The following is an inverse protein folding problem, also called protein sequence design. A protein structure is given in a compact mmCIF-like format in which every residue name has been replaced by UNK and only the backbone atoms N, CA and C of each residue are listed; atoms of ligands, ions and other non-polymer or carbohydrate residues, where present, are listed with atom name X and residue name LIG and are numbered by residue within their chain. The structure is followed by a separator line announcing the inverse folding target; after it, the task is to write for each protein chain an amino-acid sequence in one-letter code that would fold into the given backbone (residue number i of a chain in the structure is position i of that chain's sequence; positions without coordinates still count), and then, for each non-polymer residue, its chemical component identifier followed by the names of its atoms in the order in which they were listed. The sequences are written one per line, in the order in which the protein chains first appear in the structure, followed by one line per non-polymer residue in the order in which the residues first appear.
data_IF_299796550769
#
_entry.id   IF_299796550769
#
_cell.length_a   1.000
_cell.length_b   1.000
_cell.length_c   1.000
_cell.angle_alpha   90.00
_cell.angle_beta   90.00
_cell.angle_gamma   90.00
#
_symmetry.space_group_name_H-M   'P 1'
#
loop_
_entity.id
_entity.type
_entity.pdbx_description
1 polymer ?
#
# COMPACT_ATOMS: atom_id res chain seq x y z
N UNK A 1 8.83 0.68 23.77
CA UNK A 1 7.45 0.26 23.16
C UNK A 1 6.72 1.61 22.46
N UNK A 2 6.09 1.29 21.17
CA UNK A 2 5.69 2.10 20.21
C UNK A 2 4.25 2.30 21.17
N UNK A 3 3.47 3.23 21.35
CA UNK A 3 2.20 3.92 22.14
C UNK A 3 1.37 3.51 21.12
N UNK A 4 -0.10 2.97 21.89
CA UNK A 4 -0.97 2.42 21.03
C UNK A 4 -1.71 3.50 19.53
N UNK A 5 -1.28 4.63 20.11
CA UNK A 5 -1.47 5.90 19.22
C UNK A 5 -0.43 5.76 17.86
N UNK A 6 0.87 5.25 18.05
CA UNK A 6 1.96 4.84 16.41
C UNK A 6 1.70 3.94 16.47
N UNK A 7 1.11 2.90 16.92
CA UNK A 7 0.66 1.96 16.10
C UNK A 7 -0.23 1.76 14.94
N UNK A 8 -1.09 2.56 15.26
CA UNK A 8 -2.43 2.84 14.56
C UNK A 8 -2.00 4.01 13.16
N UNK A 9 -1.12 4.87 13.74
CA UNK A 9 -0.46 5.91 12.44
C UNK A 9 -0.25 4.70 11.44
N UNK A 10 0.82 3.84 11.80
CA UNK A 10 1.63 2.90 10.83
C UNK A 10 0.55 2.14 10.07
N UNK A 11 -0.80 1.60 10.75
CA UNK A 11 -1.66 1.09 9.81
C UNK A 11 -2.44 2.11 9.15
N UNK A 12 -2.67 3.21 9.44
CA UNK A 12 -3.77 4.01 9.03
C UNK A 12 -2.93 4.53 7.68
N UNK A 13 -1.77 4.90 8.11
CA UNK A 13 -1.42 5.65 6.48
C UNK A 13 -1.46 4.39 5.47
N UNK A 14 -0.60 3.21 5.41
CA UNK A 14 -0.36 2.11 4.94
C UNK A 14 -2.07 1.89 4.38
N UNK A 15 -2.94 2.02 4.70
CA UNK A 15 -4.42 1.79 4.47
C UNK A 15 -4.76 2.71 3.32
N UNK A 16 -4.56 3.94 3.56
CA UNK A 16 -4.81 5.09 2.80
C UNK A 16 -3.92 4.88 1.77
N UNK A 17 -2.93 4.82 1.57
CA UNK A 17 -1.58 4.63 0.49
C UNK A 17 -2.36 3.72 -0.47
N UNK A 18 -2.26 2.27 0.07
CA UNK A 18 -2.94 0.86 -0.34
C UNK A 18 -4.53 0.99 -1.25
N UNK A 19 -5.39 1.63 -0.29
CA UNK A 19 -7.10 1.50 -1.28
C UNK A 19 -6.62 2.70 -1.84
N UNK A 20 -6.24 3.67 -2.06
CA UNK A 20 -6.33 4.74 -3.25
C UNK A 20 -5.38 4.42 -4.29
N UNK A 21 -4.12 3.66 -4.54
CA UNK A 21 -3.41 3.16 -5.27
C UNK A 21 -4.43 1.98 -6.12
N UNK A 22 -5.07 1.06 -5.84
CA UNK A 22 -6.12 0.23 -5.88
C UNK A 22 -7.36 0.88 -6.53
N UNK A 23 -7.98 1.77 -6.09
CA UNK A 23 -8.95 2.59 -6.92
C UNK A 23 -8.01 3.51 -8.44
N UNK A 24 -7.36 3.80 -8.50
CA UNK A 24 -6.56 4.19 -9.29
C UNK A 24 -5.79 2.96 -9.99
N UNK A 25 -5.89 1.54 -9.94
CA UNK A 25 -5.65 0.74 -10.53
C UNK A 25 -6.63 -0.13 -11.25
N UNK A 26 -7.58 -0.37 -10.68
CA UNK A 26 -9.09 -0.20 -11.23
C UNK A 26 -9.53 0.98 -12.17
N UNK A 27 -9.39 1.94 -12.33
CA UNK A 27 -9.91 3.30 -12.90
C UNK A 27 -8.42 2.91 -14.23
N UNK A 28 -6.99 2.38 -13.93
CA UNK A 28 -6.44 2.41 -14.97
C UNK A 28 -6.48 1.14 -16.21
N UNK A 29 -7.21 -0.25 -15.28
CA UNK A 29 -7.70 -1.39 -16.17
C UNK A 29 -8.99 -0.74 -16.73
N UNK A 30 -10.12 -0.28 -16.63
CA UNK A 30 -10.88 -0.01 -16.96
C UNK A 30 -10.35 1.11 -18.11
N UNK A 31 -9.95 2.04 -18.13
CA UNK A 31 -9.31 3.31 -19.62
C UNK A 31 -8.13 1.58 -20.57
N UNK A 32 -7.49 1.21 -19.86
CA UNK A 32 -7.09 0.07 -20.70
C UNK A 32 -8.02 -0.76 -21.87
N UNK A 33 -8.75 -0.92 -21.12
CA UNK A 33 -9.91 -2.24 -21.49
C UNK A 33 -10.92 -1.36 -22.72
N UNK A 34 -10.80 0.05 -21.99
CA UNK A 34 -11.80 1.16 -23.60
C UNK A 34 -11.00 1.62 -24.29
N UNK A 35 -9.82 1.58 -24.36
CA UNK A 35 -8.77 2.26 -24.88
C UNK A 35 -8.75 0.73 -26.23
N UNK A 36 -8.74 -0.61 -25.88
CA UNK A 36 -8.65 -1.46 -26.51
C UNK A 36 -9.61 -2.24 -26.92
N UNK A 37 -10.93 -1.04 -27.00
CA UNK A 37 -12.59 -1.76 -27.19
C UNK A 37 -12.00 -0.14 -28.26
N UNK A 38 -11.97 1.28 -28.01
CA UNK A 38 -11.89 1.98 -28.86
C UNK A 38 -10.77 1.77 -30.24
N UNK A 39 -10.01 1.33 -30.15
CA UNK A 39 -8.99 1.07 -30.76
C UNK A 39 -9.81 0.04 -31.40
N UNK A 40 -10.16 -1.26 -31.45
CA UNK A 40 -10.79 -2.06 -32.14
C UNK A 40 -11.84 -1.39 -32.74
N UNK A 41 -12.74 -0.88 -31.88
CA UNK A 41 -13.81 -0.28 -32.99
C UNK A 41 -13.71 0.58 -34.04
N UNK A 42 -11.91 1.39 -34.05
CA UNK A 42 -11.35 2.28 -35.15
C UNK A 42 -11.28 1.48 -36.14
N UNK A 43 -10.08 0.38 -35.70
CA UNK A 43 -9.51 -0.43 -37.03
C UNK A 43 -11.06 -0.97 -37.46
N UNK A 44 -12.32 -1.48 -36.84
CA UNK A 44 -13.38 -2.46 -37.37
C UNK A 44 -14.01 -1.21 -38.52
N UNK A 45 -13.97 0.23 -38.15
CA UNK A 45 -14.51 0.71 -39.16
C UNK A 45 -13.78 1.28 -40.52
N UNK A 46 -12.34 0.66 -40.20
CA UNK A 46 -11.03 1.23 -41.91
C UNK A 46 -11.27 -0.21 -42.12
N UNK A 47 -11.58 -1.50 -41.74
CA UNK A 47 -11.65 -2.51 -42.49
C UNK A 47 -13.19 -2.75 -42.94
N UNK A 48 -14.41 -1.74 -42.74
CA UNK A 48 -15.56 -1.95 -42.97
C UNK A 48 -15.91 -0.48 -44.42
N UNK A 49 -14.82 0.41 -44.65
CA UNK A 49 -15.38 1.75 -45.47
C UNK A 49 -14.62 0.80 -47.08
N UNK A 50 -15.82 1.41 -47.86
CA UNK A 50 -16.19 0.64 -49.58
C UNK A 50 -14.59 1.42 -50.13
N UNK A 51 -13.96 2.38 -49.90
CA UNK A 51 -13.16 2.48 -50.73
C UNK A 51 -11.32 2.43 -50.08
N UNK A 52 -10.63 1.79 -50.83
CA UNK A 52 -9.55 1.56 -50.10
C UNK A 52 -8.33 2.09 -50.63
N UNK A 53 -8.91 3.00 -51.65
CA UNK A 53 -7.76 3.82 -52.43
C UNK A 53 -7.79 5.45 -51.94
N UNK A 54 -8.96 5.62 -51.21
CA UNK A 54 -8.82 7.09 -50.10
C UNK A 54 -8.46 6.54 -48.89
N UNK A 55 -8.26 5.68 -48.44
CA UNK A 55 -7.88 5.57 -47.19
C UNK A 55 -6.31 5.45 -47.29
N UNK A 56 -5.73 5.12 -48.44
CA UNK A 56 -4.28 4.70 -48.61
C UNK A 56 -3.37 5.82 -49.03
N UNK A 57 -3.94 6.95 -49.58
CA UNK A 57 -3.16 8.51 -49.64
C UNK A 57 -3.50 8.99 -48.45
N UNK A 58 -4.30 9.10 -47.64
CA UNK A 58 -4.47 9.82 -46.28
C UNK A 58 -3.38 8.94 -45.03
N UNK A 59 -3.13 7.70 -45.55
CA UNK A 59 -2.21 6.92 -44.58
C UNK A 59 -0.78 7.58 -45.15
N UNK A 60 -0.52 7.27 -46.62
CA UNK A 60 0.65 8.25 -46.94
C UNK A 60 1.04 9.98 -46.91
N UNK A 61 -0.11 10.09 -47.00
CA UNK A 61 -0.09 11.86 -46.46
C UNK A 61 0.46 11.72 -44.86
N UNK A 62 -0.26 11.07 -43.81
CA UNK A 62 0.24 10.70 -42.49
C UNK A 62 1.64 10.55 -42.18
N UNK A 63 1.54 9.35 -42.70
CA UNK A 63 3.21 8.76 -43.21
C UNK A 63 4.56 10.43 -43.74
N UNK A 64 4.08 10.84 -44.38
CA UNK A 64 4.57 11.89 -45.29
C UNK A 64 4.86 12.97 -44.24
N UNK A 65 3.53 13.40 -43.39
CA UNK A 65 3.81 14.60 -42.19
C UNK A 65 4.62 13.77 -41.17
N UNK A 66 4.33 12.80 -40.72
CA UNK A 66 4.96 11.87 -39.72
C UNK A 66 6.53 12.36 -40.43
N UNK A 67 7.20 11.53 -41.39
CA UNK A 67 8.15 11.96 -42.09
C UNK A 67 9.22 13.25 -42.12
N UNK A 68 7.83 13.97 -42.49
CA UNK A 68 8.71 15.36 -42.60
C UNK A 68 8.94 16.46 -41.28
N UNK A 69 8.28 16.15 -40.21
CA UNK A 69 8.63 16.48 -38.96
C UNK A 69 7.49 17.42 -38.83
N UNK A 70 5.97 17.52 -39.80
CA UNK A 70 5.10 18.28 -39.40
C UNK A 70 4.19 18.29 -38.30
N UNK A 71 4.65 17.04 -37.96
CA UNK A 71 3.74 16.78 -36.44
C UNK A 71 4.74 17.03 -35.29
N UNK A 72 4.56 17.92 -34.29
CA UNK A 72 5.64 18.03 -33.35
C UNK A 72 5.95 16.79 -32.33
N UNK A 73 7.30 16.11 -32.72
CA UNK A 73 7.73 14.76 -32.12
C UNK A 73 7.80 15.15 -31.13
N UNK A 74 6.58 14.17 -30.19
CA UNK A 74 6.69 14.28 -28.32
C UNK A 74 8.44 14.26 -28.07
N UNK A 75 8.17 15.39 -27.21
CA UNK A 75 9.60 15.23 -27.24
C UNK A 75 10.17 13.91 -26.00
N UNK A 76 11.45 13.56 -26.37
CA UNK A 76 11.58 12.28 -25.82
C UNK A 76 11.69 12.63 -24.53
N UNK A 77 10.73 12.09 -23.48
CA UNK A 77 10.19 12.17 -21.75
C UNK A 77 11.96 11.99 -20.79
N UNK A 78 12.41 11.55 -21.36
CA UNK A 78 13.66 10.76 -21.01
C UNK A 78 15.02 11.56 -19.87
N UNK A 79 15.06 12.38 -21.45
CA UNK A 79 16.62 13.10 -21.30
C UNK A 79 17.39 14.24 -20.23
N UNK A 80 15.60 15.03 -20.12
CA UNK A 80 15.81 15.98 -18.54
C UNK A 80 15.12 15.98 -17.77
N UNK A 81 15.28 15.21 -17.06
CA UNK A 81 14.78 15.12 -15.38
C UNK A 81 15.48 16.31 -14.93
N UNK A 82 15.03 17.82 -14.08
CA UNK A 82 15.67 18.67 -13.85
C UNK A 82 15.51 18.05 -12.13
N UNK A 83 16.59 17.83 -11.59
CA UNK A 83 17.50 17.71 -10.44
C UNK A 83 17.26 19.23 -9.99
N UNK A 84 16.59 19.44 -8.85
CA UNK A 84 16.53 21.04 -8.67
C UNK A 84 17.25 21.03 -7.43
N UNK A 85 17.84 19.96 -6.34
CA UNK A 85 19.09 19.98 -5.48
C UNK A 85 18.19 19.35 -4.40
N UNK A 86 16.52 19.26 -4.10
CA UNK A 86 16.41 18.50 -2.57
C UNK A 86 15.13 17.88 -3.11
N UNK A 87 14.31 17.04 -2.48
CA UNK A 87 13.01 16.04 -2.27
C UNK A 87 12.41 16.86 -2.26
N UNK A 88 11.85 17.72 -1.58
CA UNK A 88 10.88 18.97 -1.91
C UNK A 88 10.73 19.51 -3.19
N UNK A 89 11.87 19.73 -3.52
CA UNK A 89 11.77 21.21 -5.00
C UNK A 89 11.88 20.01 -5.80
N UNK A 90 11.90 19.07 -6.01
CA UNK A 90 11.77 17.77 -6.89
C UNK A 90 10.04 17.55 -7.18
N UNK A 91 9.45 17.86 -6.12
CA UNK A 91 7.95 17.36 -5.91
C UNK A 91 7.65 18.40 -6.24
N UNK A 92 7.88 20.04 -6.17
CA UNK A 92 7.30 21.33 -6.64
C UNK A 92 7.19 21.07 -8.54
N UNK A 93 8.39 20.47 -9.12
CA UNK A 93 8.31 20.80 -10.75
C UNK A 93 7.14 20.23 -11.28
N UNK A 94 6.81 21.08 -12.19
CA UNK A 94 5.51 20.72 -12.29
C UNK A 94 5.73 20.77 -14.48
N UNK A 95 5.93 19.11 -14.69
CA UNK A 95 6.13 18.78 -15.85
C UNK A 95 5.44 17.28 -16.37
N UNK A 96 5.93 17.47 -17.59
CA UNK A 96 5.49 15.92 -18.04
C UNK A 96 6.03 14.58 -17.27
N UNK A 97 6.60 15.08 -16.31
CA UNK A 97 7.29 14.12 -15.60
C UNK A 97 7.18 13.85 -13.90
N UNK A 98 5.71 14.75 -13.69
CA UNK A 98 5.29 15.27 -12.24
C UNK A 98 5.00 13.87 -11.59
N UNK A 99 4.48 13.04 -12.19
CA UNK A 99 3.95 11.78 -11.25
C UNK A 99 5.44 10.76 -11.48
N UNK A 100 6.33 10.65 -12.37
CA UNK A 100 7.51 10.10 -12.30
C UNK A 100 8.50 10.57 -10.74
N UNK A 101 8.36 11.52 -10.34
CA UNK A 101 8.68 12.38 -9.66
C UNK A 101 7.81 11.49 -8.04
N UNK A 102 6.78 12.12 -7.80
CA UNK A 102 6.37 11.68 -6.54
C UNK A 102 6.03 9.74 -6.21
N UNK A 103 6.16 9.15 -7.50
CA UNK A 103 6.12 7.82 -7.85
C UNK A 103 7.80 7.16 -7.47
N UNK A 104 8.65 8.11 -7.43
CA UNK A 104 10.39 7.81 -6.97
C UNK A 104 10.48 7.87 -5.82
N UNK A 105 9.84 9.72 -5.26
CA UNK A 105 10.04 9.83 -4.06
C UNK A 105 9.33 9.00 -2.63
N UNK A 106 7.88 8.87 -3.13
CA UNK A 106 6.90 9.14 -2.20
C UNK A 106 5.95 7.79 -2.55
N UNK A 107 6.33 6.89 -3.41
CA UNK A 107 5.32 5.82 -4.25
C UNK A 107 4.00 5.97 -4.07
N UNK A 108 3.60 6.82 -4.21
CA UNK A 108 1.75 7.29 -4.96
C UNK A 108 2.29 8.44 -5.73
N UNK A 109 1.45 8.40 -6.56
CA UNK A 109 0.47 9.65 -7.22
C UNK A 109 0.25 10.75 -7.20
N UNK A 110 0.86 12.27 -7.77
CA UNK A 110 0.50 13.34 -6.93
C UNK A 110 -0.53 13.84 -6.87
N UNK A 111 -1.84 12.93 -7.41
CA UNK A 111 -2.97 13.19 -7.07
C UNK A 111 -3.46 12.58 -5.62
N UNK A 112 -3.10 11.09 -5.78
CA UNK A 112 -3.11 10.99 -3.95
C UNK A 112 -2.38 11.93 -2.92
N UNK A 113 -0.96 12.13 -3.48
CA UNK A 113 -0.65 12.78 -2.60
C UNK A 113 -1.18 14.37 -2.15
N UNK A 114 -1.95 14.65 -3.00
CA UNK A 114 -2.55 16.06 -2.93
C UNK A 114 -3.76 16.40 -2.50
N UNK A 115 -4.79 15.09 -2.36
CA UNK A 115 -5.66 14.39 -1.41
C UNK A 115 -5.51 14.18 -0.06
N UNK A 116 -4.40 13.89 -0.10
CA UNK A 116 -3.79 13.49 1.43
C UNK A 116 -3.40 14.49 2.20
N UNK A 117 -3.45 15.54 1.64
CA UNK A 117 -2.48 16.70 2.01
C UNK A 117 -3.63 17.24 2.28
N UNK A 118 -4.66 17.87 1.16
CA UNK A 118 -6.17 18.58 1.65
C UNK A 118 -6.76 18.40 2.68
N UNK A 119 -6.89 16.84 3.16
CA UNK A 119 -7.42 16.16 3.84
C UNK A 119 -6.97 16.50 5.48
N UNK A 120 -5.45 16.46 5.51
CA UNK A 120 -4.47 16.81 6.33
C UNK A 120 -4.66 18.35 6.49
N UNK A 121 -4.87 19.50 5.88
CA UNK A 121 -4.35 21.17 5.73
C UNK A 121 -5.04 21.41 7.18
N UNK A 122 -6.41 21.20 7.48
CA UNK A 122 -7.00 22.06 8.43
C UNK A 122 -6.37 21.90 9.87
N UNK A 123 -5.41 20.45 10.26
CA UNK A 123 -5.20 20.16 11.15
C UNK A 123 -3.71 20.40 11.37
N UNK A 124 -2.96 20.91 10.02
CA UNK A 124 -1.37 21.41 9.69
C UNK A 124 -1.52 23.27 10.04
N UNK A 125 -2.69 23.45 9.77
CA UNK A 125 -2.42 25.00 9.43
C UNK A 125 -1.83 25.46 10.63
N UNK A 126 -0.96 26.27 10.48
CA UNK A 126 -0.10 27.01 11.20
C UNK A 126 -0.22 29.20 11.22
N UNK A 127 -0.60 28.95 12.43
CA UNK A 127 -0.41 30.93 12.27
C UNK A 127 1.00 31.48 11.95
N UNK A 128 0.67 32.44 11.24
CA UNK A 128 1.81 33.40 10.52
C UNK A 128 2.30 33.83 12.02
N UNK A 129 3.64 33.95 11.74
CA UNK A 129 4.24 34.47 12.61
C UNK A 129 5.47 35.83 11.92
N UNK A 130 5.19 37.18 12.51
CA UNK A 130 5.84 38.10 12.34
C UNK A 130 7.29 37.94 11.29
N UNK A 131 8.05 36.92 11.77
CA UNK A 131 9.40 37.19 11.69
C UNK A 131 9.92 35.52 10.22
N UNK A 132 8.55 35.01 10.24
CA UNK A 132 8.82 33.82 9.20
C UNK A 132 7.75 33.33 8.79
N UNK A 133 6.96 33.11 7.41
CA UNK A 133 6.58 32.49 7.02
C UNK A 133 6.17 30.93 7.47
N UNK A 134 5.02 30.45 7.73
CA UNK A 134 4.52 28.86 8.01
C UNK A 134 4.70 28.18 7.21
N UNK A 135 5.46 27.04 7.82
CA UNK A 135 5.72 25.87 6.38
C UNK A 135 4.67 25.58 6.25
N UNK A 136 4.41 25.03 4.97
CA UNK A 136 3.01 24.47 3.74
C UNK A 136 2.94 23.17 4.46
N UNK A 137 1.76 23.25 4.33
CA UNK A 137 1.03 21.47 4.94
C UNK A 137 1.47 20.07 4.01
N UNK A 138 1.68 20.87 2.46
CA UNK A 138 2.48 19.88 1.56
C UNK A 138 4.01 19.53 2.22
N UNK A 139 4.83 20.75 2.94
CA UNK A 139 5.80 20.31 3.01
C UNK A 139 5.96 19.35 4.11
N UNK A 140 5.42 19.45 4.63
CA UNK A 140 5.08 19.14 6.64
C UNK A 140 5.25 17.41 5.67
N UNK A 141 4.06 17.24 5.48
CA UNK A 141 3.64 15.75 4.89
C UNK A 141 4.40 15.42 3.90
N UNK A 142 5.38 15.68 3.42
CA UNK A 142 6.35 15.58 2.37
C UNK A 142 7.03 14.77 3.26
N UNK A 143 7.85 15.69 4.31
CA UNK A 143 8.75 15.15 4.66
C UNK A 143 8.34 13.91 5.70
N UNK A 144 6.78 14.07 6.40
CA UNK A 144 7.01 12.78 6.92
C UNK A 144 7.10 11.54 6.33
N UNK A 145 6.36 11.70 5.56
CA UNK A 145 5.83 10.43 4.81
C UNK A 145 7.17 9.98 3.68
N UNK A 146 7.92 10.61 3.73
CA UNK A 146 9.97 10.69 3.19
C UNK A 146 10.86 10.06 4.77
N UNK A 147 10.12 10.39 5.81
CA UNK A 147 10.53 9.78 6.96
C UNK A 147 10.61 8.46 7.27
N UNK A 148 9.48 8.60 6.92
CA UNK A 148 8.27 7.31 7.61
C UNK A 148 8.90 6.39 6.37
N UNK A 149 8.93 6.34 5.43
CA UNK A 149 9.89 5.44 3.98
C UNK A 149 11.00 5.12 4.51
N UNK A 150 11.79 5.97 4.86
CA UNK A 150 13.33 5.85 4.60
C UNK A 150 14.13 5.26 6.06
N UNK A 151 13.14 5.89 7.18
CA UNK A 151 13.55 5.88 8.44
C UNK A 151 15.49 5.96 9.08
N UNK A 152 15.62 7.27 8.69
CA UNK A 152 17.36 8.05 8.40
C UNK A 152 16.87 8.37 9.29
N UNK A 153 18.22 8.81 10.63
CA UNK A 153 17.86 10.10 11.62
C UNK A 153 17.73 11.32 11.10
N UNK A 154 16.99 12.18 12.19
CA UNK A 154 16.47 13.26 11.65
C UNK A 154 17.43 14.27 11.74
N UNK A 155 19.04 13.91 12.29
CA UNK A 155 19.72 14.94 11.46
C UNK A 155 20.17 14.74 10.12
N UNK A 156 20.09 13.78 9.45
CA UNK A 156 20.53 13.64 8.37
C UNK A 156 20.05 14.64 7.18
N UNK A 157 20.95 15.85 6.25
CA UNK A 157 20.74 17.20 5.62
C UNK A 157 20.33 16.90 4.24
N UNK A 158 20.51 15.83 3.61
CA UNK A 158 20.27 15.07 2.81
C UNK A 158 18.66 15.26 2.37
N UNK A 159 17.71 15.14 2.74
CA UNK A 159 16.38 15.26 2.49
C UNK A 159 15.85 15.75 3.83
N UNK A 160 16.31 17.23 4.13
CA UNK A 160 15.98 18.15 5.21
C UNK A 160 14.62 18.98 4.81
N UNK A 161 13.89 18.99 3.61
CA UNK A 161 13.03 19.37 2.74
C UNK A 161 12.71 20.80 3.50
N UNK A 162 14.24 21.45 3.30
CA UNK A 162 14.09 23.01 3.90
C UNK A 162 13.43 22.97 5.24
N UNK A 163 13.62 22.23 6.05
CA UNK A 163 12.63 22.04 7.61
C UNK A 163 13.88 22.22 8.25
N UNK A 164 14.32 23.27 8.96
CA UNK A 164 15.00 23.60 10.43
C UNK A 164 15.45 22.42 11.24
N UNK A 165 16.43 22.39 11.65
CA UNK A 165 16.36 20.63 12.48
C UNK A 165 15.57 20.79 13.40
N UNK A 166 15.39 21.75 14.01
CA UNK A 166 14.83 22.11 15.77
C UNK A 166 12.96 21.72 15.24
N UNK A 167 12.49 21.57 13.83
CA UNK A 167 11.24 21.57 13.72
C UNK A 167 10.77 20.07 13.52
N UNK A 168 12.01 19.35 12.46
CA UNK A 168 11.67 17.86 11.82
C UNK A 168 10.78 17.06 12.60
N UNK A 169 10.96 16.86 13.81
CA UNK A 169 10.57 15.99 14.93
C UNK A 169 8.80 16.31 15.27
N UNK A 170 8.60 17.74 15.53
CA UNK A 170 7.29 18.45 15.35
C UNK A 170 6.40 18.15 14.09
N UNK A 171 7.16 17.68 13.26
CA UNK A 171 6.45 17.86 11.47
C UNK A 171 6.40 16.70 11.35
N UNK A 172 6.86 15.50 11.96
CA UNK A 172 6.57 14.25 11.49
C UNK A 172 5.63 14.23 12.69
N UNK A 173 5.77 14.75 13.98
CA UNK A 173 4.74 14.36 14.74
C UNK A 173 3.08 15.31 14.58
N UNK A 174 3.15 16.09 14.42
CA UNK A 174 1.64 16.65 13.90
C UNK A 174 1.28 16.23 12.40
N UNK A 175 1.96 15.91 11.75
CA UNK A 175 1.63 14.89 10.31
C UNK A 175 1.16 13.58 10.66
N UNK A 176 1.65 12.81 12.05
CA UNK A 176 1.09 11.37 12.62
C UNK A 176 -0.09 12.06 13.06
N UNK A 177 -0.34 13.02 13.76
CA UNK A 177 -1.35 13.25 14.97
C UNK A 177 -2.80 13.58 13.52
N UNK A 178 -2.73 14.53 12.73
CA UNK A 178 -3.44 14.62 11.79
C UNK A 178 -3.94 13.37 10.29
N UNK A 179 -3.17 12.95 10.51
CA UNK A 179 -3.22 11.60 9.82
C UNK A 179 -4.23 10.33 9.85
N UNK A 180 -3.99 10.26 11.66
CA UNK A 180 -4.98 9.68 12.65
C UNK A 180 -6.35 9.93 12.91
N UNK A 181 -6.17 11.43 12.89
CA UNK A 181 -7.56 12.44 13.09
C UNK A 181 -8.57 12.08 11.65
N UNK A 182 -8.15 12.11 10.52
CA UNK A 182 -8.42 11.58 9.15
C UNK A 182 -8.82 10.53 8.52
N UNK A 183 -7.86 9.65 9.11
CA UNK A 183 -7.83 7.99 8.50
C UNK A 183 -7.80 7.62 9.57
N UNK A 184 -7.90 7.32 10.91
CA UNK A 184 -7.83 6.60 11.90
C UNK A 184 -9.35 5.43 12.10
N UNK A 185 -10.26 6.35 11.28
CA UNK A 185 -11.82 5.20 11.31
C UNK A 185 -11.74 3.84 10.40
N UNK A 186 -10.71 4.37 9.08
CA UNK A 186 -10.33 3.42 7.84
C UNK A 186 -10.00 2.39 7.65
N UNK A 187 -9.29 1.96 9.07
CA UNK A 187 -9.10 0.64 9.11
C UNK A 187 -9.60 -0.05 10.24
N UNK A 188 -10.55 -0.91 9.67
CA UNK A 188 -11.93 -1.44 10.48
C UNK A 188 -12.55 -2.76 9.96
N UNK A 189 -12.75 -3.62 10.76
CA UNK A 189 -13.06 -5.16 10.37
C UNK A 189 -14.40 -4.91 9.91
N UNK A 190 -14.19 -6.20 8.50
CA UNK A 190 -15.57 -5.69 7.28
C UNK A 190 -16.61 -5.93 7.93
N UNK A 191 -17.86 -5.71 8.37
CA UNK A 191 -19.14 -5.84 8.73
C UNK A 191 -20.27 -5.82 7.53
N UNK A 192 -21.79 -6.19 7.97
CA UNK A 192 -22.71 -5.88 7.02
C UNK A 192 -22.15 -6.69 5.51
N UNK A 193 -22.82 -5.65 4.92
CA UNK A 193 -22.95 -5.83 2.96
C UNK A 193 -21.30 -6.11 2.60
N UNK A 194 -20.21 -5.18 3.01
CA UNK A 194 -18.77 -5.37 3.21
C UNK A 194 -18.53 -6.43 3.12
N UNK A 195 -18.69 -7.45 4.21
CA UNK A 195 -18.34 -8.39 4.91
C UNK A 195 -18.51 -9.18 3.73
N UNK A 196 -19.90 -9.29 3.36
CA UNK A 196 -20.11 -10.57 2.49
C UNK A 196 -19.66 -10.41 0.86
N UNK A 197 -19.11 -8.89 0.29
CA UNK A 197 -18.22 -9.29 -0.84
C UNK A 197 -16.77 -9.11 -0.46
N UNK A 198 -16.49 -8.94 0.86
CA UNK A 198 -14.77 -9.87 1.25
C UNK A 198 -14.85 -11.42 0.85
N UNK A 199 -16.12 -11.85 2.21
CA UNK A 199 -16.22 -13.27 1.88
C UNK A 199 -16.50 -13.94 0.53
N UNK A 200 -17.02 -13.40 -0.56
CA UNK A 200 -17.58 -13.95 -1.79
C UNK A 200 -15.94 -13.87 -2.58
N UNK A 201 -15.82 -12.96 -2.86
CA UNK A 201 -14.30 -12.44 -2.98
C UNK A 201 -12.88 -13.86 -2.97
N UNK A 202 -12.84 -14.18 -1.61
CA UNK A 202 -12.25 -15.12 -1.02
C UNK A 202 -12.64 -16.63 -1.56
N UNK A 203 -14.21 -16.83 -1.52
CA UNK A 203 -14.71 -17.57 -2.13
C UNK A 203 -14.31 -17.81 -3.64
N UNK A 204 -14.47 -16.83 -4.53
CA UNK A 204 -14.13 -16.98 -5.81
C UNK A 204 -12.73 -17.49 -5.93
N UNK A 205 -11.81 -17.50 -4.62
CA UNK A 205 -10.06 -17.97 -4.69
C UNK A 205 -10.22 -19.44 -4.00
N UNK A 206 -11.06 -20.26 -3.92
CA UNK A 206 -11.66 -20.89 -2.96
C UNK A 206 -11.09 -21.15 -1.72
N UNK A 207 -11.17 -19.96 -1.02
CA UNK A 207 -11.13 -19.77 0.76
C UNK A 207 -12.64 -19.37 0.78
N UNK A 208 -13.03 -20.36 1.21
CA UNK A 208 -14.44 -19.93 1.82
C UNK A 208 -14.18 -19.47 3.36
N UNK A 209 -15.38 -18.95 4.06
CA UNK A 209 -15.49 -18.39 5.16
C UNK A 209 -14.20 -17.12 5.31
N UNK A 210 -13.14 -17.33 4.30
CA UNK A 210 -11.83 -16.41 4.56
C UNK A 210 -12.55 -15.03 4.77
N UNK A 211 -12.13 -14.06 6.02
CA UNK A 211 -12.07 -12.62 5.75
C UNK A 211 -10.80 -11.46 5.31
N UNK A 212 -9.52 -12.12 5.43
CA UNK A 212 -8.08 -11.38 5.32
C UNK A 212 -7.21 -12.77 5.07
N UNK A 213 -5.86 -12.39 4.98
CA UNK A 213 -4.88 -12.94 4.19
C UNK A 213 -4.42 -12.03 5.61
N UNK A 214 -3.33 -12.29 6.43
CA UNK A 214 -2.52 -12.44 7.74
C UNK A 214 -0.68 -12.62 7.28
N UNK A 215 -0.22 -11.58 7.49
CA UNK A 215 0.99 -11.96 7.15
C UNK A 215 2.25 -10.88 8.59
N UNK A 216 3.33 -11.30 9.21
CA UNK A 216 4.11 -10.56 10.33
C UNK A 216 5.11 -10.01 9.54
N UNK A 217 5.91 -8.99 9.29
CA UNK A 217 6.35 -7.98 9.33
C UNK A 217 7.32 -7.28 10.55
N UNK A 218 9.01 -7.09 10.08
CA UNK A 218 9.81 -6.30 10.96
C UNK A 218 9.99 -4.93 10.16
N UNK A 219 9.58 -4.20 11.89
CA UNK A 219 9.50 -2.52 11.52
C UNK A 219 11.30 -2.62 12.12
N UNK A 220 12.01 -2.17 11.61
CA UNK A 220 13.16 -1.75 11.75
C UNK A 220 13.27 -0.63 12.92
N UNK A 221 13.70 -0.70 14.30
CA UNK A 221 14.18 0.33 15.53
C UNK A 221 15.78 0.71 15.58
N UNK A 222 15.86 1.91 16.24
CA UNK A 222 17.23 1.66 16.37
C UNK A 222 17.27 0.91 17.91
N UNK A 223 17.93 0.47 18.53
CA UNK A 223 18.28 -0.18 19.92
C UNK A 223 17.65 0.35 21.26
N UNK A 224 16.47 -0.12 21.90
CA UNK A 224 15.80 0.73 23.14
C UNK A 224 16.60 0.71 24.40
N UNK A 225 17.04 1.95 24.39
CA UNK A 225 17.78 2.05 25.91
C UNK A 225 17.53 1.16 26.74
N UNK A 226 18.26 0.11 27.82
CA UNK A 226 18.01 0.11 28.57
C UNK A 226 17.05 -1.12 28.77
N UNK A 227 17.06 -1.71 27.28
CA UNK A 227 16.70 -3.25 27.24
C UNK A 227 17.50 -4.37 26.64
N UNK A 228 17.26 -5.13 27.01
CA UNK A 228 18.29 -7.07 26.78
C UNK A 228 18.27 -6.78 25.14
N UNK A 229 19.04 -6.60 24.69
CA UNK A 229 19.50 -6.41 23.19
C UNK A 229 18.52 -7.77 22.41
N UNK A 230 19.05 -8.73 23.16
CA UNK A 230 18.87 -9.85 22.71
C UNK A 230 17.53 -10.51 22.28
N UNK A 231 16.30 -9.12 22.70
CA UNK A 231 15.13 -9.60 22.63
C UNK A 231 14.32 -8.99 21.22
N UNK A 232 15.19 -7.91 20.92
CA UNK A 232 15.39 -7.62 19.34
C UNK A 232 15.86 -7.75 18.23
N UNK A 233 16.92 -8.36 18.53
CA UNK A 233 17.74 -8.86 17.27
C UNK A 233 17.03 -10.09 16.57
N UNK A 234 16.82 -9.65 15.15
CA UNK A 234 16.20 -10.92 14.16
C UNK A 234 16.77 -11.14 13.70
N UNK A 235 16.79 -12.46 12.75
CA UNK A 235 17.54 -13.26 12.00
C UNK A 235 18.45 -12.71 11.42
N UNK A 236 18.19 -11.92 10.72
CA UNK A 236 19.46 -11.02 10.06
C UNK A 236 20.23 -9.75 10.68
N UNK A 237 20.17 -10.16 12.21
CA UNK A 237 21.33 -9.48 12.97
C UNK A 237 20.83 -7.37 13.47
N UNK A 238 19.36 -7.60 13.01
CA UNK A 238 19.17 -6.02 13.56
C UNK A 238 17.76 -6.13 14.49
N UNK A 239 17.82 -4.70 15.38
CA UNK A 239 16.68 -4.49 16.00
C UNK A 239 15.34 -4.18 15.10
N UNK A 240 14.71 -5.13 15.67
CA UNK A 240 12.98 -4.74 15.00
C UNK A 240 12.33 -4.83 15.97
N UNK A 241 10.95 -3.94 15.67
CA UNK A 241 9.45 -4.52 16.38
C UNK A 241 8.88 -5.53 15.24
N UNK A 242 7.88 -6.66 15.57
CA UNK A 242 7.04 -7.07 14.36
C UNK A 242 5.61 -6.00 13.97
N UNK A 243 4.99 -6.06 13.19
CA UNK A 243 3.67 -6.23 12.64
C UNK A 243 2.70 -7.01 11.67
N UNK A 244 1.84 -7.72 12.69
CA UNK A 244 0.86 -8.39 12.21
C UNK A 244 -0.22 -7.52 11.49
N UNK A 245 -0.19 -7.93 10.18
CA UNK A 245 -1.07 -7.00 8.99
C UNK A 245 -2.23 -7.84 8.57
N UNK A 246 -3.66 -7.44 8.61
CA UNK A 246 -4.53 -8.71 7.86
C UNK A 246 -5.29 -7.71 6.68
N UNK A 247 -4.67 -8.03 5.88
CA UNK A 247 -5.52 -7.57 4.44
C UNK A 247 -6.69 -8.51 3.27
N UNK A 248 -7.38 -7.57 2.92
CA UNK A 248 -8.33 -8.23 1.95
C UNK A 248 -7.70 -8.78 0.74
N UNK A 249 -8.31 -9.14 -0.40
CA UNK A 249 -7.72 -9.54 -1.42
C UNK A 249 -7.71 -8.12 -2.54
N UNK A 250 -8.02 -7.05 -2.33
CA UNK A 250 -7.93 -5.50 -2.56
C UNK A 250 -7.41 -4.89 -1.79
N UNK A 251 -6.19 -6.10 -1.16
CA UNK A 251 -5.29 -5.48 -0.07
C UNK A 251 -5.64 -4.39 0.63
N UNK A 252 -6.82 -4.41 0.89
CA UNK A 252 -7.16 -3.18 2.60
C UNK A 252 -7.14 -3.64 3.86
N UNK A 253 -5.71 -3.08 4.19
CA UNK A 253 -5.64 -3.87 5.33
C UNK A 253 -7.19 -3.43 6.64
N UNK A 254 -7.05 -4.39 7.33
CA UNK A 254 -8.63 -4.35 7.67
C UNK A 254 -8.25 -4.80 9.46
N UNK A 255 -6.83 -4.93 9.71
CA UNK A 255 -6.18 -5.00 11.16
C UNK A 255 -5.05 -5.25 11.37
N UNK A 256 -4.46 -4.02 12.56
CA UNK A 256 -3.24 -4.01 12.40
C UNK A 256 -2.43 -3.86 14.16
N UNK A 257 -1.93 -4.87 14.50
CA UNK A 257 -1.37 -5.40 15.55
C UNK A 257 0.55 -5.07 15.71
N UNK A 258 1.10 -4.56 16.61
CA UNK A 258 2.54 -4.31 16.43
C UNK A 258 3.09 -4.50 18.12
N UNK A 259 4.22 -4.45 17.83
CA UNK A 259 4.84 -4.08 18.78
C UNK A 259 5.33 -5.09 20.23
N UNK A 260 5.70 -6.01 19.66
CA UNK A 260 6.28 -7.39 19.76
C UNK A 260 8.13 -7.30 19.70
N UNK A 261 8.96 -7.65 20.50
CA UNK A 261 10.16 -7.98 19.69
C UNK A 261 10.41 -8.57 18.49
N UNK A 262 11.44 -8.00 17.84
CA UNK A 262 12.03 -8.78 16.71
C UNK A 262 12.45 -10.75 16.62
N UNK A 263 12.36 -10.77 18.13
CA UNK A 263 13.07 -12.55 18.10
C UNK A 263 11.90 -13.59 18.40
N UNK A 264 10.63 -12.53 18.37
CA UNK A 264 9.13 -13.30 18.79
C UNK A 264 8.68 -13.78 17.36
N UNK A 265 8.47 -15.22 17.70
CA UNK A 265 8.36 -15.83 16.72
C UNK A 265 6.79 -15.51 15.59
N UNK A 266 6.44 -15.03 14.36
CA UNK A 266 5.07 -14.79 14.16
C UNK A 266 4.03 -15.22 14.86
N UNK A 267 3.86 -16.81 14.79
CA UNK A 267 2.50 -17.54 15.57
C UNK A 267 2.47 -17.04 16.78
N UNK A 268 3.44 -16.72 17.22
CA UNK A 268 3.43 -16.38 18.94
C UNK A 268 2.89 -14.53 18.91
N UNK A 269 3.36 -13.81 17.72
CA UNK A 269 2.47 -12.19 18.04
C UNK A 269 1.35 -12.40 17.46
N UNK A 270 0.99 -13.49 16.37
CA UNK A 270 -0.52 -14.01 16.08
C UNK A 270 -1.58 -14.17 17.27
N UNK A 271 -0.72 -15.34 18.31
CA UNK A 271 -1.71 -15.60 19.70
C UNK A 271 -1.81 -14.47 20.42
N UNK A 272 -1.21 -13.57 20.59
CA UNK A 272 -0.96 -12.63 21.80
C UNK A 272 -1.67 -11.26 21.32
N UNK A 273 -2.28 -11.29 19.93
CA UNK A 273 -2.40 -9.91 19.20
C UNK A 273 -4.25 -9.89 19.67
N UNK A 274 -4.28 -8.55 19.71
CA UNK A 274 -5.71 -8.28 20.13
C UNK A 274 -7.22 -8.94 18.59
N UNK A 275 -6.11 -9.53 17.49
CA UNK A 275 -6.97 -10.61 17.25
C UNK A 275 -7.56 -11.33 17.26
N UNK A 276 -6.57 -12.74 17.81
CA UNK A 276 -6.88 -13.60 18.41
C UNK A 276 -8.09 -13.65 19.89
N UNK A 277 -7.85 -12.48 20.38
CA UNK A 277 -8.56 -12.40 22.08
C UNK A 277 -9.58 -11.85 20.83
N UNK A 278 -10.25 -11.32 20.30
CA UNK A 278 -11.10 -10.71 18.81
C UNK A 278 -11.98 -12.15 18.64
N UNK A 279 -10.67 -12.72 18.33
CA UNK A 279 -11.71 -14.21 17.46
C UNK A 279 -12.30 -15.38 18.48
N UNK A 280 -11.55 -15.59 20.11
CA UNK A 280 -11.60 -16.24 21.03
C UNK A 280 -13.55 -15.51 21.88
N UNK A 281 -13.33 -14.16 21.70
CA UNK A 281 -14.35 -13.66 21.70
C UNK A 281 -16.33 -13.63 21.00
N UNK A 282 -15.78 -14.49 20.19
CA UNK A 282 -16.63 -14.57 19.11
C UNK A 282 -17.13 -13.44 17.99
N UNK A 283 -16.47 -12.39 18.65
CA UNK A 283 -16.59 -10.75 17.83
C UNK A 283 -16.51 -10.78 16.42
N UNK A 284 -15.59 -11.85 15.74
CA UNK A 284 -15.66 -11.52 14.15
C UNK A 284 -15.91 -13.31 13.09
N UNK A 285 -15.74 -13.96 13.54
CA UNK A 285 -15.51 -14.92 12.98
C UNK A 285 -16.94 -16.14 13.38
N UNK A 286 -18.41 -15.09 13.28
CA UNK A 286 -19.77 -16.13 13.67
C UNK A 286 -19.99 -16.41 13.18
N UNK A 287 -19.69 -17.17 11.81
CA UNK A 287 -19.71 -17.72 10.26
C UNK A 287 -20.10 -19.72 11.13
N UNK A 288 -20.94 -20.69 10.28
CA UNK A 288 -21.46 -21.65 10.56
C UNK A 288 -19.51 -22.20 10.54
N UNK A 289 -19.18 -23.39 10.41
CA UNK A 289 -18.12 -24.19 10.50
C UNK A 289 -18.11 -24.70 9.08
N UNK A 290 -16.72 -24.45 7.59
CA UNK A 290 -17.27 -25.30 7.02
C UNK A 290 -15.99 -26.14 6.57
N UNK A 291 -16.48 -27.58 5.96
CA UNK A 291 -14.77 -28.34 5.83
C UNK A 291 -14.41 -28.19 4.60
N UNK A 292 -13.17 -27.37 4.61
CA UNK A 292 -12.49 -27.79 3.17
C UNK A 292 -12.38 -29.18 2.25
N UNK A 293 -12.19 -28.89 1.25
CA UNK A 293 -11.48 -30.50 0.75
C UNK A 293 -9.89 -30.61 1.09
N UNK A 294 -9.79 -32.23 1.46
CA UNK A 294 -8.76 -32.54 2.53
C UNK A 294 -9.22 -32.83 4.11
N UNK A 295 -10.35 -32.68 4.27
CA UNK A 295 -11.04 -32.79 5.69
C UNK A 295 -10.47 -31.81 6.74
N UNK A 296 -9.82 -30.75 6.85
CA UNK A 296 -9.64 -29.34 7.75
C UNK A 296 -11.04 -28.97 7.71
N UNK A 297 -11.58 -29.26 8.91
CA UNK A 297 -13.02 -28.73 9.45
C UNK A 297 -12.32 -26.78 10.08
N UNK A 298 -12.72 -26.17 8.54
CA UNK A 298 -12.38 -24.95 9.06
C UNK A 298 -13.92 -24.08 9.65
N UNK A 299 -13.81 -23.31 10.62
CA UNK A 299 -13.37 -21.86 10.61
C UNK A 299 -11.65 -21.59 9.98
N UNK A 300 -10.65 -22.29 10.35
CA UNK A 300 -9.69 -22.17 9.60
C UNK A 300 -8.54 -23.06 10.14
N UNK A 301 -7.65 -23.73 9.69
CA UNK A 301 -6.51 -24.09 10.07
C UNK A 301 -6.00 -25.83 10.44
N UNK A 302 -4.77 -26.18 10.16
CA UNK A 302 -3.83 -26.96 10.37
C UNK A 302 -2.80 -27.23 9.14
N UNK A 303 -1.51 -27.87 10.25
CA UNK A 303 -0.05 -27.73 9.81
C UNK A 303 0.56 -27.03 10.61
N UNK A 304 1.28 -26.78 11.36
CA UNK A 304 2.31 -25.93 11.70
C UNK A 304 1.99 -24.71 12.97
N UNK A 305 0.89 -24.17 12.96
CA UNK A 305 0.26 -23.41 13.81
C UNK A 305 -0.84 -24.60 14.88
N UNK A 306 -0.84 -24.12 16.41
CA UNK A 306 -1.64 -25.06 17.02
C UNK A 306 -3.01 -24.80 16.22
N UNK A 307 -4.22 -25.52 16.29
CA UNK A 307 -5.38 -25.68 15.56
C UNK A 307 -6.45 -24.59 16.30
N UNK A 308 -5.97 -23.15 15.98
CA UNK A 308 -6.78 -21.80 16.08
C UNK A 308 -8.09 -22.24 15.20
N UNK A 309 -9.40 -22.02 15.75
CA UNK A 309 -10.62 -22.94 14.89
C UNK A 309 -10.40 -21.58 13.74
N UNK A 310 -9.63 -20.91 13.32
CA UNK A 310 -9.57 -19.41 12.55
C UNK A 310 -8.43 -19.07 11.81
N UNK A 311 -7.58 -20.06 11.61
CA UNK A 311 -6.56 -19.15 10.84
C UNK A 311 -5.98 -20.32 9.78
N UNK A 312 -5.83 -20.25 8.50
CA UNK A 312 -5.85 -21.16 7.56
C UNK A 312 -3.96 -21.54 7.45
N UNK A 313 -3.29 -21.96 7.72
CA UNK A 313 -2.13 -22.28 7.48
C UNK A 313 -1.63 -23.11 6.03
N UNK A 314 -1.01 -22.89 5.14
CA UNK A 314 -0.66 -23.84 3.94
C UNK A 314 0.21 -25.11 4.61
N UNK A 315 -0.20 -26.43 4.15
CA UNK A 315 0.39 -27.71 4.45
C UNK A 315 2.22 -27.02 5.15
N UNK A 316 3.03 -26.73 3.65
CA UNK A 316 4.26 -26.91 4.12
C UNK A 316 4.73 -28.16 3.77
N UNK A 317 6.16 -28.59 3.63
CA UNK A 317 7.13 -29.96 3.07
C UNK A 317 7.08 -30.47 2.29
N UNK A 318 8.22 -31.44 1.84
CA UNK A 318 8.91 -31.78 0.65
C UNK A 318 7.86 -33.03 -0.06
N UNK A 319 7.27 -33.51 1.06
CA UNK A 319 6.58 -34.95 0.96
C UNK A 319 4.73 -34.83 1.38
N UNK A 320 4.22 -33.98 0.14
CA UNK A 320 2.89 -33.52 0.41
C UNK A 320 1.90 -34.42 -0.31
N UNK A 321 0.47 -34.67 0.03
CA UNK A 321 -0.75 -35.42 -0.51
C UNK A 321 -0.32 -34.28 -2.02
N UNK A 322 -1.69 -35.43 -2.48
CA UNK A 322 -1.59 -34.47 -3.88
C UNK A 322 -2.60 -33.16 -3.84
N UNK A 323 -3.29 -33.58 -2.85
CA UNK A 323 -4.78 -32.90 -2.31
C UNK A 323 -3.92 -31.08 -1.29
N UNK A 324 -2.71 -31.63 -0.43
CA UNK A 324 -2.42 -30.65 0.39
C UNK A 324 -1.10 -29.68 -1.22
N UNK A 325 -0.45 -30.53 -2.02
CA UNK A 325 -0.17 -29.75 -3.15
C UNK A 325 -0.62 -29.18 -3.56
N UNK A 326 -2.17 -29.10 -4.05
CA UNK A 326 -2.86 -28.52 -5.08
C UNK A 326 -3.27 -27.54 -3.89
N UNK A 327 -3.32 -27.29 -2.81
CA UNK A 327 -3.91 -26.31 -2.03
C UNK A 327 -2.84 -25.47 -1.82
N UNK A 328 -1.85 -26.00 -1.96
CA UNK A 328 -0.34 -24.69 -1.38
C UNK A 328 0.09 -24.05 -2.49
N UNK A 329 -0.26 -24.89 -3.93
CA UNK A 329 0.38 -24.47 -5.24
C UNK A 329 -0.39 -23.33 -5.55
N UNK A 330 -2.05 -23.66 -5.19
CA UNK A 330 -2.81 -22.48 -5.30
C UNK A 330 -2.94 -20.91 -4.16
N UNK A 331 -2.26 -21.75 -3.32
CA UNK A 331 -2.15 -20.53 -2.54
C UNK A 331 -0.65 -19.87 -3.35
N UNK A 332 0.26 -20.13 -3.62
CA UNK A 332 1.57 -19.60 -4.32
C UNK A 332 1.95 -19.13 -5.79
N UNK A 333 0.45 -19.54 -6.58
CA UNK A 333 0.56 -18.77 -7.93
C UNK A 333 -0.57 -17.64 -7.80
N UNK A 334 -1.21 -17.05 -7.13
CA UNK A 334 -2.24 -15.99 -7.70
C UNK A 334 -2.20 -14.60 -6.55
#
# INVERSE_FOLDING_TARGET
MLSRTEKTVVGAVGVAVVRRFQVERAAGRMKATLFRRRQRLLLQRVLDAPDCITTSEAVVQLCAAIGCGVLPRAMPRWWMRRRVGGTWEDLRVCDDATDDYFREKLRMFRRVFMELTEACAAHLQRQVIFYREPLQSEQIVTYALYKWATGEPYDNNTSSCDIGRAFRVRAVRDATTAMLRVYGDKIWWPTGVRKHVVLRAFLDKCFPNCHGAVDCTHIYVDKPANTSSENYFDCKHRFSVIAQVVVNLDLLVLDVFVGYPGSCHDIRVIQLSSLSRRAEEEMLFCGPPITLPGGVRTNGGDNGYPPSEWVVVPYGGINQHPDEERFDTKQRNR
#
